data_IF_568242144399
#
_entry.id   IF_568242144399
#
_cell.length_a   1.000
_cell.length_b   1.000
_cell.length_c   1.000
_cell.angle_alpha   90.00
_cell.angle_beta   90.00
_cell.angle_gamma   90.00
#
_symmetry.space_group_name_H-M   'P 1'
#
loop_
_entity.id
_entity.type
_entity.pdbx_description
1 polymer ?
#
# COMPACT_ATOMS: atom_id res chain seq x y z
N UNK A 1 -1.97 26.61 -13.63
CA UNK A 1 -1.97 25.87 -12.25
C UNK A 1 -3.06 24.46 -12.72
N UNK A 2 -1.60 23.71 -13.31
CA UNK A 2 -2.12 22.00 -13.57
C UNK A 2 -2.87 21.68 -12.93
N UNK A 3 -4.05 21.18 -12.96
CA UNK A 3 -4.80 19.76 -12.97
C UNK A 3 -3.94 18.55 -13.31
N UNK A 4 -3.26 18.08 -12.77
CA UNK A 4 -2.14 16.70 -13.18
C UNK A 4 -2.97 15.62 -12.89
N UNK A 5 -4.34 15.32 -12.91
CA UNK A 5 -5.36 14.12 -12.32
C UNK A 5 -4.71 13.56 -13.44
N UNK A 6 -3.32 12.50 -12.56
CA UNK A 6 -3.13 11.48 -12.95
C UNK A 6 -4.37 10.18 -13.02
N UNK A 7 -5.14 10.14 -14.25
CA UNK A 7 -6.04 9.06 -14.22
C UNK A 7 -5.57 7.48 -14.38
N UNK A 8 -4.88 7.49 -13.13
CA UNK A 8 -3.99 6.19 -13.47
C UNK A 8 -4.81 5.33 -13.38
N UNK A 9 -5.75 4.56 -14.54
CA UNK A 9 -7.02 3.82 -14.79
C UNK A 9 -6.35 2.43 -13.76
N UNK A 10 -7.03 1.57 -12.80
CA UNK A 10 -6.74 0.77 -12.10
C UNK A 10 -7.48 -0.33 -13.21
N UNK A 11 -6.65 -0.99 -13.72
CA UNK A 11 -7.27 -2.11 -14.13
C UNK A 11 -7.24 -3.33 -13.34
N UNK A 12 -8.64 -4.12 -13.95
CA UNK A 12 -9.25 -4.75 -12.82
C UNK A 12 -8.02 -6.24 -13.39
N UNK A 13 -7.56 -7.03 -12.69
CA UNK A 13 -6.93 -8.47 -12.69
C UNK A 13 -8.24 -9.45 -13.90
N UNK A 14 -7.41 -10.33 -14.46
CA UNK A 14 -8.16 -11.08 -15.41
C UNK A 14 -9.06 -11.76 -14.39
N UNK A 15 -10.14 -12.68 -15.12
CA UNK A 15 -11.38 -13.42 -14.18
C UNK A 15 -10.51 -14.90 -13.97
N UNK A 16 -9.63 -14.86 -15.31
CA UNK A 16 -9.06 -16.07 -15.14
C UNK A 16 -7.80 -16.63 -14.19
N UNK A 17 -7.08 -15.01 -13.79
CA UNK A 17 -5.84 -15.58 -12.27
C UNK A 17 -6.78 -15.36 -11.24
N UNK A 18 -8.08 -14.48 -11.50
CA UNK A 18 -9.06 -14.88 -10.09
C UNK A 18 -9.47 -15.79 -9.57
N UNK A 19 -9.91 -16.78 -10.77
CA UNK A 19 -10.46 -18.01 -10.19
C UNK A 19 -8.94 -19.30 -9.89
N UNK A 20 -7.99 -18.41 -10.51
CA UNK A 20 -6.96 -19.39 -10.41
C UNK A 20 -6.07 -19.34 -8.64
N UNK A 21 -6.06 -18.10 -8.44
CA UNK A 21 -6.13 -18.06 -7.12
C UNK A 21 -7.05 -18.22 -5.60
N UNK A 22 -8.01 -18.28 -6.49
CA UNK A 22 -8.86 -19.01 -5.11
C UNK A 22 -9.14 -19.98 -5.31
N UNK A 23 -8.67 -21.24 -6.53
CA UNK A 23 -8.51 -22.69 -6.45
C UNK A 23 -6.76 -22.62 -5.49
N UNK A 24 -5.86 -22.13 -6.23
CA UNK A 24 -5.18 -22.39 -4.95
C UNK A 24 -5.37 -21.99 -3.41
N UNK A 25 -5.86 -21.29 -3.19
CA UNK A 25 -6.59 -21.03 -1.81
C UNK A 25 -7.27 -21.85 -1.06
N UNK A 26 -8.31 -22.41 -1.99
CA UNK A 26 -8.81 -24.01 -1.62
C UNK A 26 -7.95 -25.18 -1.47
N UNK A 27 -7.31 -25.32 -2.39
CA UNK A 27 -6.24 -26.68 -2.44
C UNK A 27 -5.38 -26.58 -0.84
N UNK A 28 -4.68 -24.94 -0.65
CA UNK A 28 -4.44 -25.00 0.40
C UNK A 28 -4.89 -25.37 1.56
N UNK A 29 -6.01 -24.77 1.31
CA UNK A 29 -7.12 -25.34 3.01
C UNK A 29 -6.98 -26.31 2.96
N UNK A 30 -7.07 -27.17 1.77
CA UNK A 30 -7.27 -28.83 1.74
C UNK A 30 -6.22 -29.55 2.09
N UNK A 31 -4.98 -29.13 1.73
CA UNK A 31 -3.48 -29.61 2.59
C UNK A 31 -3.09 -28.88 4.45
N UNK A 32 -3.71 -27.94 4.51
CA UNK A 32 -3.85 -27.64 5.70
C UNK A 32 -4.93 -28.08 6.63
N UNK A 33 -6.20 -28.85 6.21
CA UNK A 33 -6.68 -29.38 7.00
C UNK A 33 -6.43 -30.92 7.05
N UNK A 34 -5.62 -31.56 5.90
CA UNK A 34 -5.15 -32.20 5.58
C UNK A 34 -4.37 -33.21 7.07
N UNK A 35 -3.46 -31.93 6.94
CA UNK A 35 -1.97 -32.00 7.99
C UNK A 35 -2.74 -31.40 9.71
N UNK A 36 -3.36 -31.11 9.53
CA UNK A 36 -3.77 -30.67 11.05
C UNK A 36 -5.02 -31.71 11.36
N UNK A 37 -6.09 -32.56 10.80
CA UNK A 37 -7.06 -33.15 11.05
C UNK A 37 -7.09 -34.87 10.62
N UNK A 38 -6.05 -34.97 9.71
CA UNK A 38 -5.68 -35.93 8.84
C UNK A 38 -7.65 -36.12 8.45
N UNK A 39 -8.24 -35.45 7.91
CA UNK A 39 -9.76 -35.27 7.22
C UNK A 39 -9.83 -34.64 5.92
N UNK A 40 -9.67 -35.54 4.66
CA UNK A 40 -9.79 -34.78 3.29
C UNK A 40 -11.18 -34.72 3.25
N UNK A 41 -11.34 -33.01 3.61
CA UNK A 41 -12.78 -32.58 3.19
C UNK A 41 -13.02 -32.62 1.60
N UNK A 42 -13.59 -33.79 1.04
CA UNK A 42 -14.18 -33.91 -0.27
C UNK A 42 -14.72 -32.59 -1.22
N UNK A 43 -15.42 -31.57 -0.16
CA UNK A 43 -15.84 -30.17 -0.75
C UNK A 43 -15.10 -29.11 -0.78
N UNK A 44 -13.68 -29.30 -0.07
CA UNK A 44 -13.10 -28.42 -0.33
C UNK A 44 -11.84 -28.65 -1.23
N UNK A 45 -12.38 -30.16 -1.59
CA UNK A 45 -11.36 -30.46 -3.47
C UNK A 45 -12.25 -29.99 -4.06
N UNK A 46 -13.30 -30.53 -4.12
CA UNK A 46 -14.67 -29.98 -5.19
C UNK A 46 -14.61 -28.77 -5.49
N UNK A 47 -14.67 -27.80 -4.54
CA UNK A 47 -14.57 -26.69 -5.05
C UNK A 47 -13.25 -25.83 -5.96
N UNK A 48 -11.98 -26.48 -5.49
CA UNK A 48 -10.92 -26.12 -5.40
C UNK A 48 -10.52 -26.48 -7.16
N UNK A 49 -11.67 -27.76 -7.60
CA UNK A 49 -11.77 -28.71 -9.00
C UNK A 49 -12.27 -27.86 -9.93
N UNK A 50 -13.37 -27.28 -9.63
CA UNK A 50 -14.83 -26.76 -10.20
C UNK A 50 -14.21 -25.06 -10.14
N UNK A 51 -13.21 -24.66 -9.33
CA UNK A 51 -12.65 -23.09 -9.71
C UNK A 51 -11.34 -23.05 -10.61
N UNK A 52 -10.61 -24.54 -10.53
CA UNK A 52 -9.83 -24.59 -11.85
C UNK A 52 -10.24 -24.63 -13.21
N UNK A 53 -11.31 -25.66 -13.50
CA UNK A 53 -11.96 -26.06 -14.29
C UNK A 53 -13.12 -24.61 -15.08
N UNK A 54 -13.48 -24.11 -14.22
CA UNK A 54 -14.32 -22.76 -14.57
C UNK A 54 -12.99 -21.55 -15.40
N UNK A 55 -11.82 -21.55 -14.40
CA UNK A 55 -11.02 -20.61 -15.07
C UNK A 55 -10.90 -20.81 -16.22
N UNK A 56 -10.03 -22.34 -16.57
CA UNK A 56 -9.49 -22.58 -17.61
C UNK A 56 -10.72 -22.22 -19.21
N UNK A 57 -11.80 -23.21 -18.70
CA UNK A 57 -12.62 -23.60 -19.48
C UNK A 57 -13.91 -22.24 -19.98
N UNK A 58 -14.10 -21.59 -19.03
CA UNK A 58 -15.18 -20.63 -19.14
C UNK A 58 -14.89 -19.08 -18.27
N UNK A 59 -13.43 -17.98 -18.15
CA UNK A 59 -13.25 -17.59 -17.30
C UNK A 59 -14.44 -16.50 -17.15
N UNK A 60 -15.21 -16.17 -18.39
CA UNK A 60 -16.33 -15.16 -18.70
C UNK A 60 -17.40 -15.51 -17.37
N UNK A 61 -17.60 -16.68 -16.95
CA UNK A 61 -18.44 -16.83 -15.49
C UNK A 61 -18.03 -16.28 -14.45
N UNK A 62 -17.07 -16.45 -14.35
CA UNK A 62 -16.28 -16.12 -13.03
C UNK A 62 -16.08 -14.15 -12.72
N UNK A 63 -16.19 -13.95 -14.12
CA UNK A 63 -16.16 -12.17 -14.33
C UNK A 63 -17.06 -11.27 -13.46
N UNK A 64 -18.50 -11.39 -12.82
CA UNK A 64 -19.20 -10.59 -12.10
C UNK A 64 -18.70 -11.17 -10.55
N UNK A 65 -18.17 -11.93 -10.13
CA UNK A 65 -17.48 -12.53 -8.90
C UNK A 65 -16.08 -11.44 -8.49
N UNK A 66 -15.48 -11.59 -9.85
CA UNK A 66 -14.00 -11.27 -9.76
C UNK A 66 -14.32 -9.36 -9.69
N UNK A 67 -15.04 -8.93 -10.37
CA UNK A 67 -15.89 -7.87 -10.27
C UNK A 67 -16.22 -7.37 -8.91
N UNK A 68 -16.77 -8.05 -8.38
CA UNK A 68 -17.37 -7.77 -7.07
C UNK A 68 -16.52 -8.37 -6.21
N UNK A 69 -15.30 -8.90 -5.96
CA UNK A 69 -14.19 -9.42 -4.96
C UNK A 69 -13.35 -8.08 -4.98
N UNK A 70 -12.86 -7.49 -6.49
CA UNK A 70 -12.09 -6.09 -7.09
C UNK A 70 -13.03 -5.02 -6.48
N UNK A 71 -13.97 -5.01 -6.33
CA UNK A 71 -14.79 -3.78 -5.45
C UNK A 71 -14.47 -3.74 -3.53
N UNK A 72 -14.90 -5.18 -3.33
CA UNK A 72 -13.98 -5.50 -1.85
C UNK A 72 -12.97 -4.99 -1.88
N UNK A 73 -11.99 -5.23 -2.10
CA UNK A 73 -10.80 -5.20 -2.36
C UNK A 73 -10.31 -3.70 -2.20
N UNK A 74 -10.99 -2.55 -3.21
CA UNK A 74 -10.98 -1.17 -3.32
C UNK A 74 -11.21 -0.49 -2.11
N UNK A 75 -12.58 -0.88 -1.55
CA UNK A 75 -13.52 -0.42 -0.47
C UNK A 75 -12.19 -0.70 0.79
N UNK A 76 -11.89 -2.36 1.09
CA UNK A 76 -10.67 -2.38 1.95
C UNK A 76 -9.61 -2.00 1.86
N UNK A 77 -9.07 -1.23 0.84
CA UNK A 77 -7.95 -0.75 0.12
C UNK A 77 -8.05 0.71 1.44
N UNK A 78 -9.53 1.51 1.03
CA UNK A 78 -9.75 2.93 1.39
C UNK A 78 -9.79 3.12 2.62
N UNK A 79 -10.17 1.64 3.27
CA UNK A 79 -10.02 1.93 4.92
C UNK A 79 -8.45 1.60 5.64
N UNK A 80 -7.55 0.80 4.80
CA UNK A 80 -6.66 0.19 5.35
C UNK A 80 -5.40 1.31 4.84
N UNK A 81 -5.36 1.78 4.08
CA UNK A 81 -4.77 2.84 3.36
C UNK A 81 -4.35 3.86 4.84
N UNK A 82 -5.18 4.50 5.08
CA UNK A 82 -5.43 5.68 6.25
C UNK A 82 -5.28 5.02 7.77
N UNK A 83 -6.10 4.03 7.72
CA UNK A 83 -5.48 3.27 9.12
C UNK A 83 -3.90 2.93 9.71
N UNK A 84 -2.92 2.23 8.53
CA UNK A 84 -1.65 1.92 8.28
C UNK A 84 -0.90 3.45 8.67
N UNK A 85 -1.40 4.54 7.88
CA UNK A 85 -1.00 5.69 7.97
C UNK A 85 -0.84 6.14 8.97
N UNK A 86 -2.13 6.37 9.69
CA UNK A 86 -2.75 6.73 11.11
C UNK A 86 -1.08 5.98 12.02
N UNK A 87 -1.30 4.65 11.46
CA UNK A 87 -0.70 3.54 12.50
C UNK A 87 0.87 4.32 12.56
N UNK A 88 1.13 4.45 11.32
CA UNK A 88 2.76 5.18 10.97
C UNK A 88 3.21 6.31 11.54
N UNK A 89 2.05 7.10 11.79
CA UNK A 89 2.25 8.98 12.18
C UNK A 89 2.33 8.03 14.00
N UNK A 90 1.92 7.58 14.52
CA UNK A 90 1.47 7.56 15.95
C UNK A 90 2.50 6.87 16.21
N UNK A 91 3.49 5.90 15.64
CA UNK A 91 4.25 4.78 16.22
C UNK A 91 5.57 5.32 15.47
N UNK A 92 5.81 6.03 14.56
CA UNK A 92 7.21 6.40 14.20
C UNK A 92 7.03 7.67 13.79
N UNK A 93 6.52 8.77 13.58
CA UNK A 93 6.53 9.62 13.35
C UNK A 93 6.45 10.67 14.73
N UNK A 94 5.26 10.54 15.37
CA UNK A 94 5.12 11.40 16.76
C UNK A 94 6.16 10.86 17.47
N UNK A 95 6.63 9.73 17.86
CA UNK A 95 7.46 9.48 19.06
C UNK A 95 8.79 9.79 18.56
N UNK A 96 9.49 10.02 17.46
CA UNK A 96 10.65 10.52 16.57
C UNK A 96 10.11 11.95 16.72
N UNK A 97 9.29 12.67 16.40
CA UNK A 97 9.30 14.09 16.94
C UNK A 97 8.95 14.47 18.22
N UNK A 98 8.60 13.57 19.30
CA UNK A 98 8.35 13.92 20.92
C UNK A 98 9.96 13.62 21.19
N UNK A 99 10.67 12.65 21.10
CA UNK A 99 12.34 12.30 21.36
C UNK A 99 13.34 13.50 20.69
N UNK A 100 12.72 13.74 19.15
CA UNK A 100 13.48 15.36 19.00
C UNK A 100 13.87 15.83 19.99
N UNK A 101 12.13 16.73 20.19
CA UNK A 101 12.23 17.89 21.29
C UNK A 101 12.47 17.51 22.67
N UNK A 102 12.96 16.13 23.20
CA UNK A 102 13.48 15.97 24.26
C UNK A 102 15.03 15.67 24.46
N UNK A 103 15.11 15.15 23.11
CA UNK A 103 16.67 15.77 22.89
C UNK A 103 16.97 17.11 22.80
N UNK A 104 16.33 18.04 22.58
CA UNK A 104 16.64 19.48 22.12
C UNK A 104 16.84 19.96 20.98
N UNK A 105 16.80 18.69 20.00
CA UNK A 105 16.50 19.06 18.31
C UNK A 105 15.38 19.44 17.89
N UNK A 106 15.60 21.19 17.66
CA UNK A 106 15.07 21.72 16.95
C UNK A 106 15.36 21.95 15.28
N UNK A 107 15.21 21.11 14.61
CA UNK A 107 15.61 20.82 12.94
C UNK A 107 15.13 22.21 12.09
N UNK A 108 13.72 22.52 12.36
CA UNK A 108 12.99 23.64 11.92
C UNK A 108 13.23 24.71 12.71
N UNK A 109 13.94 24.76 13.45
CA UNK A 109 14.59 26.36 14.45
C UNK A 109 12.93 27.04 14.85
N UNK A 110 11.91 26.48 15.01
CA UNK A 110 10.61 26.56 15.86
C UNK A 110 10.79 27.61 17.25
N UNK A 111 11.57 27.37 17.64
CA UNK A 111 11.33 28.45 18.93
C UNK A 111 12.24 29.89 18.41
N UNK A 112 11.48 30.56 18.98
CA UNK A 112 11.68 32.07 18.89
C UNK A 112 12.82 32.46 20.34
N UNK A 113 14.24 32.15 19.45
CA UNK A 113 15.54 32.64 20.22
C UNK A 113 15.32 34.04 20.45
N UNK A 114 15.31 34.74 21.75
CA UNK A 114 15.28 35.91 21.80
C UNK A 114 16.42 36.59 21.42
N UNK A 115 15.71 37.64 20.65
CA UNK A 115 16.86 38.78 19.63
C UNK A 115 16.80 38.18 18.29
N UNK A 116 16.14 36.60 17.63
CA UNK A 116 16.05 36.86 16.26
C UNK A 116 14.95 37.80 15.36
N UNK A 117 15.00 38.48 14.83
CA UNK A 117 13.85 38.91 14.18
C UNK A 117 12.98 38.42 12.87
N UNK A 118 13.71 37.20 12.58
CA UNK A 118 13.12 36.35 11.29
C UNK A 118 14.06 35.02 11.52
N UNK A 119 13.11 33.82 11.34
CA UNK A 119 14.14 33.02 11.18
C UNK A 119 15.02 32.49 10.06
N UNK A 120 15.09 33.54 8.92
CA UNK A 120 16.01 33.45 7.76
C UNK A 120 17.38 32.97 7.84
N UNK A 121 17.41 31.88 7.42
CA UNK A 121 18.90 31.55 7.84
C UNK A 121 20.00 32.02 6.34
N UNK A 122 20.86 33.09 6.73
CA UNK A 122 21.73 33.62 6.01
C UNK A 122 22.13 32.60 5.15
N UNK A 123 22.32 32.48 4.06
CA UNK A 123 23.42 31.66 3.15
C UNK A 123 25.00 32.34 3.27
N UNK A 124 25.77 31.74 4.03
CA UNK A 124 27.41 32.36 3.63
C UNK A 124 28.01 32.32 2.46
N UNK A 125 28.10 33.25 1.66
CA UNK A 125 29.22 32.98 0.64
C UNK A 125 30.80 32.72 0.72
N UNK A 126 30.25 30.94 1.35
CA UNK A 126 31.84 30.34 1.81
C UNK A 126 31.54 29.90 -0.17
N UNK A 127 33.29 30.01 -0.64
CA UNK A 127 33.70 29.85 -2.19
C UNK A 127 33.22 28.77 -2.77
N UNK A 128 32.00 27.99 -2.92
CA UNK A 128 31.24 27.04 -3.41
C UNK A 128 30.40 27.83 -4.74
N UNK A 129 31.37 28.03 -6.02
CA UNK A 129 30.18 28.65 -6.69
C UNK A 129 28.58 27.79 -6.99
N UNK A 130 27.91 28.76 -7.20
CA UNK A 130 26.57 27.94 -6.87
C UNK A 130 26.63 27.00 -7.94
N UNK A 131 26.57 25.64 -7.73
CA UNK A 131 25.99 24.71 -8.96
C UNK A 131 25.09 25.41 -10.60
N UNK A 132 26.41 25.74 -11.38
CA UNK A 132 25.59 25.95 -12.44
C UNK A 132 24.62 25.17 -12.97
N UNK A 133 23.40 25.39 -12.82
CA UNK A 133 22.23 24.87 -13.39
C UNK A 133 22.31 24.15 -14.95
N UNK A 134 23.61 23.94 -15.41
CA UNK A 134 23.44 24.11 -16.77
C UNK A 134 22.63 23.41 -17.76
N UNK A 135 21.97 22.44 -17.72
CA UNK A 135 20.70 21.70 -17.88
C UNK A 135 19.84 21.37 -17.39
N UNK A 136 18.84 22.34 -17.15
CA UNK A 136 17.87 22.24 -16.15
C UNK A 136 16.53 22.19 -17.51
N UNK A 137 16.70 21.61 -19.02
CA UNK A 137 16.37 21.31 -19.69
C UNK A 137 16.81 20.15 -20.76
#
# INVERSE_FOLDING_TARGET
>A
MSENTAHVKIEMGSARNFGLVFAAFFLGISAFLYFSKNTLNYWVILAALAFVSLAVVKPKLLEPLNILWFKLGMILGAIVAPLVMILIYFLVVTPTGLLMRLFGKDPLLLRKSPGLKTHWIKREKNNSQPSSMKNQF
#
